data_IF_526395463256
#
_entry.id   IF_526395463256
#
_cell.length_a   1.000
_cell.length_b   1.000
_cell.length_c   1.000
_cell.angle_alpha   90.00
_cell.angle_beta   90.00
_cell.angle_gamma   90.00
#
_symmetry.space_group_name_H-M   'P 1'
#
loop_
_entity.id
_entity.type
_entity.pdbx_description
1 polymer ?
#
# COMPACT_ATOMS: atom_id res chain seq x y z
N UNK A 1 2.82 -12.30 3.09
CA UNK A 1 2.38 -10.85 3.20
C UNK A 1 2.04 -10.22 1.49
N UNK A 2 0.67 -9.93 0.95
CA UNK A 2 0.59 -9.32 -0.03
C UNK A 2 1.02 -7.94 0.07
N UNK A 3 1.77 -7.49 -0.36
CA UNK A 3 1.77 -5.96 -0.04
C UNK A 3 1.49 -5.02 -1.08
N UNK A 4 0.48 -5.36 -1.82
CA UNK A 4 -0.49 -4.82 -3.07
C UNK A 4 -1.43 -3.82 -2.09
N UNK A 5 -1.58 -2.44 -2.65
CA UNK A 5 -2.92 -1.33 -2.14
C UNK A 5 -1.90 -0.90 -0.92
N UNK A 6 -0.86 -0.69 -0.56
CA UNK A 6 -0.17 -0.08 0.56
C UNK A 6 0.59 1.17 0.23
N UNK A 7 -0.14 2.32 1.31
CA UNK A 7 0.50 3.20 0.61
C UNK A 7 1.30 3.73 1.74
N UNK A 8 2.36 4.68 1.19
CA UNK A 8 3.58 4.83 1.17
C UNK A 8 4.48 6.06 0.93
N UNK A 9 5.18 6.93 1.36
CA UNK A 9 6.12 7.84 1.01
C UNK A 9 7.17 7.66 0.90
N UNK A 10 7.27 8.16 -0.23
CA UNK A 10 8.78 7.71 -1.21
C UNK A 10 9.56 9.69 -1.52
N UNK A 11 10.84 8.99 -1.34
CA UNK A 11 12.16 10.29 -0.96
C UNK A 11 13.16 9.72 -1.89
N UNK A 12 13.50 10.40 -3.28
CA UNK A 12 14.51 10.35 -3.79
C UNK A 12 15.08 11.57 -4.22
N UNK A 13 16.20 11.40 -5.11
CA UNK A 13 16.63 12.63 -6.29
C UNK A 13 15.41 13.07 -7.51
N UNK A 14 14.64 11.76 -7.79
CA UNK A 14 13.95 11.93 -8.66
C UNK A 14 12.22 12.68 -8.14
N UNK A 15 12.27 12.41 -7.46
CA UNK A 15 10.75 12.72 -7.15
C UNK A 15 10.60 12.69 -5.41
N UNK A 16 10.00 12.79 -4.84
CA UNK A 16 9.25 12.99 -3.72
C UNK A 16 7.31 12.99 -3.15
N UNK A 17 6.90 12.16 -2.66
CA UNK A 17 5.07 12.11 -2.79
C UNK A 17 4.87 10.60 -1.93
N UNK A 18 3.32 11.09 -1.75
CA UNK A 18 3.22 10.15 -1.40
C UNK A 18 1.96 8.82 -2.42
N UNK A 19 2.89 7.25 -2.25
CA UNK A 19 2.15 6.57 -3.47
C UNK A 19 1.68 5.07 -3.04
N UNK A 20 0.94 4.34 -4.25
CA UNK A 20 0.72 3.58 -3.75
C UNK A 20 1.28 2.07 -4.12
N UNK A 21 1.51 1.07 -3.59
CA UNK A 21 2.51 -0.05 -4.23
C UNK A 21 1.20 -0.61 -4.97
N UNK A 22 1.03 -1.02 -6.39
CA UNK A 22 1.08 -1.67 -7.19
C UNK A 22 1.29 -3.22 -6.76
N UNK A 23 2.69 -3.07 -7.23
CA UNK A 23 3.41 -4.78 -7.95
C UNK A 23 4.66 -4.62 -6.71
N UNK A 24 4.98 -6.05 -6.19
CA UNK A 24 6.25 -6.45 -6.16
C UNK A 24 6.73 -7.53 -6.77
N UNK A 25 7.95 -7.51 -7.57
CA UNK A 25 8.71 -7.69 -8.08
C UNK A 25 10.05 -8.66 -7.54
N UNK A 26 9.74 -10.24 -7.46
CA UNK A 26 11.04 -10.71 -6.24
C UNK A 26 12.22 -10.82 -6.90
N UNK A 27 13.18 -10.72 -6.60
CA UNK A 27 14.60 -10.35 -6.69
C UNK A 27 15.62 -9.63 -7.65
N UNK A 28 14.07 -8.40 -7.89
CA UNK A 28 14.35 -7.36 -8.67
C UNK A 28 15.26 -6.19 -7.73
N UNK A 29 16.10 -5.32 -8.25
CA UNK A 29 16.73 -4.50 -7.47
C UNK A 29 16.21 -2.94 -6.94
N UNK A 30 15.06 -2.86 -7.71
CA UNK A 30 13.76 -1.89 -7.65
C UNK A 30 12.72 -2.59 -7.48
N UNK A 31 12.66 -3.33 -6.48
CA UNK A 31 11.28 -4.11 -6.33
C UNK A 31 9.75 -4.15 -6.21
N UNK A 32 9.93 -2.51 -5.79
CA UNK A 32 8.25 -1.95 -5.52
C UNK A 32 7.80 -1.42 -6.71
N UNK A 33 6.85 -1.66 -7.15
CA UNK A 33 6.23 -0.82 -8.24
C UNK A 33 5.35 -0.01 -7.48
N UNK A 34 4.78 1.37 -8.00
CA UNK A 34 4.09 2.33 -7.06
C UNK A 34 3.18 3.36 -8.26
N UNK A 35 2.36 3.83 -7.60
CA UNK A 35 1.42 4.87 -8.31
C UNK A 35 1.27 6.15 -7.90
N UNK A 36 2.07 7.10 -7.94
CA UNK A 36 1.85 8.62 -7.01
C UNK A 36 0.84 8.66 -7.43
N UNK A 37 0.31 9.76 -5.95
CA UNK A 37 -0.95 10.22 -6.13
C UNK A 37 -0.71 11.70 -6.93
N UNK A 38 0.42 12.16 -6.96
CA UNK A 38 0.52 13.32 -7.75
C UNK A 38 1.75 12.89 -8.42
N UNK A 39 1.51 13.32 -10.04
CA UNK A 39 3.03 13.18 -10.62
C UNK A 39 4.26 13.97 -10.61
N UNK A 40 4.91 13.66 -11.28
CA UNK A 40 5.83 14.27 -10.83
C UNK A 40 6.06 15.84 -11.78
N UNK A 41 7.23 16.06 -11.97
CA UNK A 41 7.13 17.60 -12.55
C UNK A 41 7.21 17.61 -13.88
N UNK A 42 7.18 16.16 -14.70
CA UNK A 42 6.82 15.66 -15.81
C UNK A 42 5.49 15.03 -16.46
N UNK A 43 4.84 15.05 -14.93
CA UNK A 43 2.96 13.80 -15.16
C UNK A 43 3.14 12.96 -15.02
N UNK A 44 4.05 12.29 -15.22
CA UNK A 44 4.95 10.67 -14.53
C UNK A 44 3.95 10.40 -13.37
N UNK A 45 3.59 9.28 -13.04
CA UNK A 45 3.06 8.66 -11.74
C UNK A 45 3.39 7.23 -11.91
N UNK A 46 4.04 6.98 -12.66
CA UNK A 46 4.69 5.48 -12.56
C UNK A 46 5.73 4.95 -12.30
N UNK A 47 6.03 4.44 -11.39
CA UNK A 47 7.98 3.98 -10.83
C UNK A 47 8.04 2.83 -10.22
N UNK A 48 9.40 2.55 -10.37
CA UNK A 48 10.11 1.44 -9.50
C UNK A 48 10.67 1.71 -8.52
N UNK A 49 10.75 1.47 -7.46
CA UNK A 49 11.74 1.75 -6.15
C UNK A 49 12.18 0.69 -5.53
N UNK A 50 13.11 1.02 -4.45
CA UNK A 50 13.57 0.70 -3.86
C UNK A 50 13.45 0.66 -2.19
N UNK A 51 13.33 -0.20 -1.45
CA UNK A 51 13.36 -0.26 0.16
C UNK A 51 13.52 1.22 0.47
N UNK A 52 15.17 1.51 0.09
CA UNK A 52 15.72 2.19 0.82
C UNK A 52 14.79 4.26 0.19
N UNK A 53 14.40 4.19 -0.94
CA UNK A 53 13.73 4.94 -0.86
C UNK A 53 12.54 5.46 0.00
N UNK A 54 12.18 4.31 0.79
CA UNK A 54 10.18 4.32 1.43
C UNK A 54 11.30 5.13 2.54
N UNK A 55 10.53 5.99 3.02
CA UNK A 55 11.02 6.88 4.10
C UNK A 55 9.68 6.30 4.83
N UNK A 56 8.07 6.07 4.90
CA UNK A 56 7.10 6.06 5.44
C UNK A 56 6.77 4.39 4.96
N UNK A 57 6.04 4.03 5.75
CA UNK A 57 5.01 2.75 5.45
C UNK A 57 4.15 2.86 6.22
N UNK A 58 3.10 3.73 6.05
CA UNK A 58 1.83 3.61 6.58
C UNK A 58 0.85 2.62 6.28
N UNK A 59 0.62 1.63 7.20
CA UNK A 59 -0.11 0.52 7.28
C UNK A 59 -1.25 0.82 7.32
N UNK A 60 -1.78 1.04 5.87
CA UNK A 60 -3.30 1.23 5.95
C UNK A 60 -3.82 0.06 6.08
N UNK A 61 -4.01 -0.31 7.36
CA UNK A 61 -5.13 -1.91 7.69
C UNK A 61 -6.28 -1.21 7.34
N UNK A 62 -6.95 -1.03 5.90
CA UNK A 62 -8.12 -1.39 5.56
C UNK A 62 -8.17 -3.06 5.22
N UNK A 63 -8.26 -3.46 6.88
CA UNK A 63 -9.30 -4.11 6.80
C UNK A 63 -10.26 -4.07 6.72
N UNK A 64 -10.87 -4.75 5.87
CA UNK A 64 -12.38 -4.86 6.52
C UNK A 64 -12.95 -4.99 7.72
N UNK A 65 -13.62 -3.96 8.55
CA UNK A 65 -14.25 -4.45 9.56
C UNK A 65 -14.59 -6.03 9.40
N UNK A 66 -14.16 -6.61 10.11
CA UNK A 66 -14.75 -8.34 10.02
C UNK A 66 -16.45 -8.77 10.60
N UNK A 67 -16.81 -8.69 9.22
CA UNK A 67 -18.35 -9.08 8.93
C UNK A 67 -19.08 -9.65 10.52
N UNK A 68 -19.33 -9.16 11.41
CA UNK A 68 -19.99 -9.51 12.88
C UNK A 68 -20.81 -10.68 12.47
N UNK A 69 -19.90 -12.24 12.36
CA UNK A 69 -20.69 -13.19 12.60
C UNK A 69 -21.28 -13.52 14.08
N UNK A 70 -22.44 -12.97 13.38
CA UNK A 70 -23.80 -13.27 14.72
C UNK A 70 -23.90 -14.90 14.78
N UNK A 71 -23.43 -15.23 16.04
CA UNK A 71 -23.52 -16.59 16.37
C UNK A 71 -25.04 -16.57 16.51
N UNK A 72 -25.72 -17.72 16.22
CA UNK A 72 -26.79 -18.00 16.17
C UNK A 72 -27.47 -18.35 17.68
N UNK A 73 -26.59 -18.41 18.71
CA UNK A 73 -26.70 -18.61 19.97
C UNK A 73 -27.26 -18.12 21.13
N UNK A 74 -27.75 -16.47 20.53
CA UNK A 74 -28.37 -15.75 21.33
C UNK A 74 -29.79 -15.73 20.80
N UNK A 75 -30.80 -16.43 20.64
CA UNK A 75 -31.68 -16.86 20.42
C UNK A 75 -32.59 -17.83 21.24
N UNK A 76 -32.11 -18.05 22.86
CA UNK A 76 -32.60 -18.77 23.80
C UNK A 76 -33.09 -18.15 25.23
N UNK A 77 -34.18 -18.13 25.28
CA UNK A 77 -35.27 -17.71 26.52
C UNK A 77 -35.29 -15.99 26.93
N UNK A 78 -35.99 -15.14 26.60
CA UNK A 78 -37.63 -16.02 27.57
C UNK A 78 -38.67 -15.83 26.53
#
# INVERSE_FOLDING_TARGET
>A
MNQHNKRIYVKNLLFEGWATVTYYFYGELLPYEITLDEGDEDGHKFFRVSKDDIVDMTSSSLLPEEEKIIEPEQLTLF
#
